data_IF_110106773521
#
_entry.id   IF_110106773521
#
_cell.length_a   1.000
_cell.length_b   1.000
_cell.length_c   1.000
_cell.angle_alpha   90.00
_cell.angle_beta   90.00
_cell.angle_gamma   90.00
#
_symmetry.space_group_name_H-M   'P 1'
#
loop_
_entity.id
_entity.type
_entity.pdbx_description
1 polymer ?
#
# COMPACT_ATOMS: atom_id res chain seq x y z
N UNK A 1 -29.27 9.62 3.43
CA UNK A 1 -28.19 8.18 3.80
C UNK A 1 -26.92 9.53 4.30
N UNK A 2 -26.85 9.08 5.49
CA UNK A 2 -25.67 10.18 5.73
C UNK A 2 -24.36 9.86 5.36
N UNK A 3 -23.81 10.55 4.55
CA UNK A 3 -22.38 10.42 4.46
C UNK A 3 -21.27 11.28 5.36
N UNK A 4 -20.56 10.44 6.08
CA UNK A 4 -20.16 10.71 7.11
C UNK A 4 -18.33 10.95 6.10
N UNK A 5 -17.72 12.04 6.28
CA UNK A 5 -16.62 12.74 5.96
C UNK A 5 -15.56 12.64 6.55
N UNK A 6 -14.41 11.58 6.56
CA UNK A 6 -13.25 12.17 7.54
C UNK A 6 -11.56 12.67 6.60
N UNK A 7 -10.99 13.67 6.96
CA UNK A 7 -10.12 14.00 6.80
C UNK A 7 -8.89 13.49 7.80
N UNK A 8 -7.71 12.67 6.70
CA UNK A 8 -6.56 11.85 7.25
C UNK A 8 -5.66 12.95 6.64
N UNK A 9 -4.27 13.35 7.60
CA UNK A 9 -3.18 13.97 7.29
C UNK A 9 -1.97 12.25 7.63
N UNK A 10 -1.57 12.66 6.38
CA UNK A 10 -0.63 11.32 6.40
C UNK A 10 0.74 12.00 6.67
N UNK A 11 1.87 11.65 7.81
CA UNK A 11 3.04 12.13 8.12
C UNK A 11 4.06 11.19 7.59
N UNK A 12 3.51 10.31 7.16
CA UNK A 12 4.44 8.82 6.85
C UNK A 12 4.22 8.16 5.67
N UNK A 13 4.88 7.54 4.73
CA UNK A 13 4.44 6.86 3.48
C UNK A 13 3.44 5.27 4.31
N UNK A 14 2.49 4.88 3.35
CA UNK A 14 1.48 4.06 3.72
C UNK A 14 0.99 3.44 2.39
N UNK A 15 1.29 2.15 2.31
CA UNK A 15 0.87 1.41 1.47
C UNK A 15 -0.24 0.46 1.85
N UNK A 16 -1.40 0.30 1.40
CA UNK A 16 -2.64 -0.68 1.61
C UNK A 16 -3.10 -1.45 0.96
N UNK A 17 -3.53 -2.60 1.27
CA UNK A 17 -3.76 -3.96 -0.06
C UNK A 17 -5.39 -3.65 0.81
N UNK A 18 -6.30 -3.56 0.02
CA UNK A 18 -7.84 -3.14 0.55
C UNK A 18 -8.86 -4.46 -0.26
N UNK A 19 -9.41 -4.74 0.45
CA UNK A 19 -10.44 -5.87 -0.19
C UNK A 19 -11.38 -5.17 -0.78
N UNK A 20 -11.62 -4.57 -2.20
CA UNK A 20 -12.98 -4.59 -2.86
C UNK A 20 -14.03 -5.24 -3.12
N UNK A 21 -14.42 -6.64 -2.20
CA UNK A 21 -15.62 -7.13 -2.35
C UNK A 21 -16.69 -6.36 -2.33
N UNK A 22 -17.14 -7.05 -3.43
CA UNK A 22 -18.67 -6.43 -4.31
C UNK A 22 -18.69 -5.13 -5.08
N UNK A 23 -17.17 -4.59 -5.32
CA UNK A 23 -16.96 -3.82 -6.33
C UNK A 23 -16.95 -4.30 -8.09
N UNK A 24 -17.58 -3.98 -8.88
CA UNK A 24 -17.77 -4.64 -10.50
C UNK A 24 -16.97 -3.68 -10.63
N UNK A 25 -15.79 -3.44 -11.00
CA UNK A 25 -14.81 -2.66 -11.68
C UNK A 25 -14.33 -3.25 -12.97
N UNK A 26 -14.44 -2.15 -14.27
CA UNK A 26 -14.66 -2.23 -15.76
C UNK A 26 -13.00 -1.86 -16.12
N UNK A 27 -11.79 -2.54 -16.32
CA UNK A 27 -10.84 -2.30 -16.59
C UNK A 27 -10.26 -2.79 -18.12
N UNK A 28 -10.70 -1.55 -18.82
CA UNK A 28 -10.05 -2.00 -20.62
C UNK A 28 -11.98 -2.60 -21.10
N UNK A 29 -11.94 -3.15 -21.97
CA UNK A 29 -13.53 -3.79 -22.72
C UNK A 29 -13.64 -5.43 -22.14
N UNK A 30 -13.12 -5.77 -20.93
CA UNK A 30 -13.55 -6.99 -20.75
C UNK A 30 -14.27 -7.27 -19.13
N UNK A 31 -15.42 -6.82 -18.83
CA UNK A 31 -15.85 -7.43 -17.73
C UNK A 31 -14.99 -8.72 -16.71
N UNK A 32 -13.99 -8.54 -15.83
CA UNK A 32 -13.73 -9.19 -15.19
C UNK A 32 -14.28 -9.75 -13.42
N UNK A 33 -14.17 -11.00 -13.56
CA UNK A 33 -15.26 -11.24 -12.08
C UNK A 33 -13.96 -12.06 -11.03
N UNK A 34 -13.12 -11.05 -10.29
CA UNK A 34 -12.16 -11.58 -9.72
C UNK A 34 -12.79 -10.97 -8.03
N UNK A 35 -12.20 -11.14 -7.05
CA UNK A 35 -12.54 -10.46 -5.75
C UNK A 35 -11.21 -9.81 -5.60
N UNK A 36 -11.32 -8.63 -6.70
CA UNK A 36 -10.32 -7.73 -6.71
C UNK A 36 -9.98 -6.95 -5.10
N UNK A 37 -8.31 -6.94 -4.87
CA UNK A 37 -7.47 -6.31 -4.51
C UNK A 37 -6.83 -5.37 -4.43
N UNK A 38 -7.47 -3.96 -4.05
CA UNK A 38 -6.61 -2.96 -4.62
C UNK A 38 -5.86 -2.58 -3.87
N UNK A 39 -4.63 -1.88 -4.32
CA UNK A 39 -3.36 -1.17 -3.48
C UNK A 39 -3.59 0.58 -3.62
N UNK A 40 -3.90 0.99 -2.66
CA UNK A 40 -3.49 2.54 -2.73
C UNK A 40 -2.09 2.72 -1.59
N UNK A 41 -1.37 3.81 -1.99
CA UNK A 41 -0.60 4.39 -1.22
C UNK A 41 -0.48 5.86 -1.49
N UNK A 42 0.26 6.61 0.02
CA UNK A 42 0.32 7.63 -0.07
C UNK A 42 1.38 8.13 0.54
N UNK A 43 2.14 9.50 0.79
CA UNK A 43 3.65 10.00 0.95
C UNK A 43 3.54 10.77 2.53
N UNK A 44 4.36 11.54 2.47
CA UNK A 44 4.54 12.05 3.67
C UNK A 44 3.78 13.50 3.42
N UNK A 45 2.89 14.02 3.89
CA UNK A 45 2.52 15.48 3.81
C UNK A 45 1.06 15.76 2.69
N UNK A 46 0.62 14.20 2.42
CA UNK A 46 -0.93 14.23 1.38
C UNK A 46 -1.92 14.18 2.91
N UNK A 47 -2.66 14.70 2.49
CA UNK A 47 -4.34 14.82 2.58
C UNK A 47 -5.39 14.80 2.49
N UNK A 48 -5.77 13.30 2.78
CA UNK A 48 -6.87 12.46 2.08
C UNK A 48 -8.61 12.49 2.63
N UNK A 49 -9.24 12.43 2.01
CA UNK A 49 -10.85 12.72 2.74
C UNK A 49 -10.94 11.33 1.88
N UNK A 50 -11.77 10.83 3.63
CA UNK A 50 -12.33 9.24 2.69
C UNK A 50 -13.79 9.76 3.38
N UNK A 51 -14.78 9.15 2.05
CA UNK A 51 -16.47 9.40 2.36
C UNK A 51 -16.93 8.08 2.37
N UNK A 52 -17.70 7.85 3.96
CA UNK A 52 -18.39 6.49 4.12
C UNK A 52 -20.18 7.01 4.11
N UNK A 53 -20.37 5.95 2.92
CA UNK A 53 -21.99 5.78 2.46
C UNK A 53 -22.44 4.76 3.92
N UNK A 54 -23.03 5.03 4.78
CA UNK A 54 -24.20 4.16 5.14
C UNK A 54 -24.07 3.22 5.83
N UNK A 55 -23.25 2.28 5.21
CA UNK A 55 -22.93 1.00 5.48
C UNK A 55 -21.33 0.89 5.98
N UNK A 56 -21.42 0.43 7.54
CA UNK A 56 -19.99 0.11 8.38
C UNK A 56 -19.14 -0.76 7.90
N UNK A 57 -19.28 -1.38 6.57
CA UNK A 57 -18.35 -2.25 5.94
C UNK A 57 -17.33 -1.54 6.12
N UNK A 58 -16.20 -1.98 7.07
CA UNK A 58 -14.68 -1.89 7.07
C UNK A 58 -14.24 -2.26 6.07
N UNK A 59 -13.82 -2.30 5.26
CA UNK A 59 -13.22 -3.39 4.36
C UNK A 59 -11.68 -3.69 4.67
N UNK A 60 -11.97 -5.16 4.63
CA UNK A 60 -10.66 -5.54 5.08
C UNK A 60 -9.25 -4.94 4.33
N UNK A 61 -8.50 -4.85 5.26
CA UNK A 61 -6.71 -4.28 4.70
C UNK A 61 -5.94 -4.03 5.73
N UNK A 62 -4.79 -4.77 4.86
CA UNK A 62 -3.68 -4.74 5.36
C UNK A 62 -2.86 -3.76 4.75
N UNK A 63 -1.72 -3.32 5.82
CA UNK A 63 -0.95 -2.35 4.97
C UNK A 63 0.61 -1.96 5.54
N UNK A 64 1.45 -1.32 5.50
CA UNK A 64 2.57 -0.91 5.75
C UNK A 64 2.99 0.58 6.11
N UNK A 65 3.42 0.96 6.61
CA UNK A 65 3.24 2.39 7.28
C UNK A 65 4.58 2.80 8.05
N UNK A 66 5.31 3.66 7.46
CA UNK A 66 6.80 3.64 7.96
C UNK A 66 7.61 5.65 7.85
N UNK A 67 8.00 5.92 8.48
CA UNK A 67 8.23 6.94 8.46
C UNK A 67 9.41 7.41 7.88
N UNK A 68 9.48 8.32 7.02
CA UNK A 68 10.38 8.96 6.33
C UNK A 68 11.46 8.50 6.97
N UNK A 69 12.29 9.04 8.19
CA UNK A 69 13.48 8.93 8.92
C UNK A 69 14.14 7.78 9.11
N UNK A 70 13.15 6.89 8.97
CA UNK A 70 13.37 5.07 8.75
C UNK A 70 14.66 4.68 7.41
N UNK A 71 14.36 5.88 6.14
CA UNK A 71 14.61 5.56 5.19
C UNK A 71 16.22 6.52 4.97
N UNK A 72 16.64 7.21 6.32
CA UNK A 72 17.68 8.10 6.20
C UNK A 72 19.04 7.26 5.96
N UNK A 73 19.75 7.65 4.99
CA UNK A 73 21.17 7.11 4.93
C UNK A 73 20.96 5.64 4.41
N UNK A 74 19.75 4.99 3.60
CA UNK A 74 19.84 4.27 3.14
C UNK A 74 20.02 4.04 1.30
N UNK A 75 19.94 3.48 0.49
CA UNK A 75 19.72 3.00 -1.38
C UNK A 75 18.37 3.56 -0.75
N UNK A 76 17.06 3.07 -0.84
CA UNK A 76 16.14 3.37 -0.55
C UNK A 76 15.86 4.84 -0.38
N UNK A 77 16.15 5.30 0.51
CA UNK A 77 16.08 6.63 0.70
C UNK A 77 16.27 7.60 -0.19
N UNK A 78 17.47 7.65 -0.90
CA UNK A 78 18.21 7.93 -2.47
C UNK A 78 16.95 7.67 -3.51
N UNK A 79 16.42 6.86 -3.41
CA UNK A 79 15.96 6.11 -4.37
C UNK A 79 13.82 6.41 -4.63
N UNK A 80 13.48 6.96 -3.09
CA UNK A 80 12.30 6.78 -2.90
C UNK A 80 11.36 7.66 -4.30
N UNK A 81 11.72 8.54 -4.68
CA UNK A 81 11.28 9.24 -5.43
C UNK A 81 10.79 8.88 -6.78
N UNK A 82 11.78 7.74 -7.33
CA UNK A 82 11.38 6.55 -8.31
C UNK A 82 10.01 6.19 -8.33
N UNK A 83 9.09 6.29 -7.07
CA UNK A 83 8.11 4.92 -6.59
C UNK A 83 7.06 6.17 -6.85
N UNK A 84 6.89 6.71 -8.45
CA UNK A 84 5.77 7.97 -8.44
C UNK A 84 4.32 7.18 -8.51
N UNK A 85 3.87 6.15 -8.30
CA UNK A 85 2.76 5.75 -7.64
C UNK A 85 1.92 6.41 -6.19
N UNK A 86 3.09 6.83 -5.24
CA UNK A 86 3.19 7.34 -3.51
C UNK A 86 2.15 9.12 -4.26
N UNK A 87 2.59 9.48 -5.19
CA UNK A 87 2.20 10.68 -6.02
C UNK A 87 1.03 10.68 -6.78
N UNK A 88 0.36 9.59 -7.55
CA UNK A 88 -0.81 9.44 -8.35
C UNK A 88 -1.97 9.66 -7.66
N UNK A 89 -2.70 10.60 -7.84
CA UNK A 89 -4.00 10.42 -7.33
C UNK A 89 -4.38 9.51 -7.40
N UNK A 90 -5.35 9.14 -6.38
CA UNK A 90 -6.56 7.99 -5.90
C UNK A 90 -7.29 7.25 -6.96
N UNK A 91 -7.27 8.16 -8.26
CA UNK A 91 -8.23 7.45 -9.88
C UNK A 91 -7.56 6.89 -10.25
N UNK A 92 -6.46 6.29 -9.72
CA UNK A 92 -5.81 4.80 -10.74
C UNK A 92 -5.77 3.73 -9.21
N UNK A 93 -6.99 2.84 -8.94
CA UNK A 93 -6.78 1.66 -8.29
C UNK A 93 -6.05 0.67 -9.08
N UNK A 94 -4.66 0.37 -8.46
CA UNK A 94 -3.93 -0.43 -8.87
C UNK A 94 -4.61 -2.01 -8.42
N UNK A 95 -5.29 -2.67 -9.48
CA UNK A 95 -5.92 -4.04 -9.39
C UNK A 95 -5.05 -5.32 -9.53
N UNK A 96 -4.93 -5.76 -8.40
CA UNK A 96 -3.70 -6.85 -8.15
C UNK A 96 -4.76 -7.83 -8.42
N UNK A 97 -3.95 -9.16 -9.53
CA UNK A 97 -3.87 -10.84 -9.46
C UNK A 97 -4.40 -11.34 -8.11
N UNK A 98 -4.58 -12.64 -8.10
CA UNK A 98 -4.66 -13.58 -6.96
C UNK A 98 -2.83 -13.68 -6.55
N UNK A 99 -2.55 -13.63 -7.42
CA UNK A 99 -0.33 -14.16 -7.49
C UNK A 99 0.15 -12.84 -6.97
N UNK A 100 -0.14 -11.21 -7.18
CA UNK A 100 0.31 -10.66 -6.92
C UNK A 100 -0.25 -10.27 -5.57
N UNK A 101 -1.42 -10.54 -4.95
CA UNK A 101 -2.08 -10.58 -3.65
C UNK A 101 -1.30 -11.14 -3.25
N UNK A 102 -0.83 -12.59 -2.98
CA UNK A 102 0.06 -13.52 -2.66
C UNK A 102 1.23 -13.09 -2.18
N UNK A 103 2.44 -12.64 -3.21
CA UNK A 103 3.71 -12.04 -3.33
C UNK A 103 3.65 -10.58 -2.52
N UNK A 104 2.42 -9.42 -2.41
CA UNK A 104 2.62 -8.11 -1.49
C UNK A 104 1.95 -8.86 -0.19
N UNK A 105 1.50 -10.06 -0.01
CA UNK A 105 1.23 -10.80 1.53
C UNK A 105 2.42 -11.16 1.91
N UNK A 106 3.28 -12.27 1.15
CA UNK A 106 4.60 -12.65 1.41
C UNK A 106 5.55 -11.78 2.44
N UNK A 107 5.74 -10.57 1.64
CA UNK A 107 6.72 -9.52 1.64
C UNK A 107 6.25 -8.68 3.10
N UNK A 108 4.98 -8.51 3.42
CA UNK A 108 4.33 -7.80 4.28
C UNK A 108 4.87 -9.04 5.90
N UNK A 109 4.43 -10.44 5.74
CA UNK A 109 5.38 -11.30 6.41
C UNK A 109 6.59 -11.28 6.47
N UNK A 110 7.49 -11.21 5.75
CA UNK A 110 8.93 -10.88 6.02
C UNK A 110 9.15 -9.86 6.73
N UNK A 111 8.37 -8.77 6.71
CA UNK A 111 8.55 -7.37 7.60
C UNK A 111 8.53 -7.68 9.12
N UNK A 112 6.95 -8.33 9.26
CA UNK A 112 6.56 -9.10 10.46
C UNK A 112 7.34 -9.48 11.07
N UNK A 113 8.33 -10.66 10.17
CA UNK A 113 9.27 -11.69 11.33
C UNK A 113 10.10 -10.44 11.15
N UNK A 114 10.45 -10.00 11.13
CA UNK A 114 11.92 -8.93 11.22
C UNK A 114 11.45 -8.13 12.64
N UNK A 115 10.05 -8.13 12.54
CA UNK A 115 9.68 -6.91 13.67
C UNK A 115 9.42 -7.58 14.95
N UNK A 116 9.18 -9.40 14.83
CA UNK A 116 9.37 -9.71 15.95
C UNK A 116 10.39 -10.17 16.44
N UNK A 117 11.67 -9.50 15.92
CA UNK A 117 12.83 -10.36 16.28
C UNK A 117 13.69 -9.39 17.25
N UNK A 118 14.12 -9.80 18.07
CA UNK A 118 15.09 -8.80 19.01
C UNK A 118 16.34 -7.95 18.28
N UNK A 119 15.74 -6.84 18.03
CA UNK A 119 16.63 -6.16 17.27
C UNK A 119 18.24 -6.07 17.47
N UNK A 120 19.26 -6.68 16.48
CA UNK A 120 20.37 -6.04 15.98
C UNK A 120 20.61 -5.33 14.81
N UNK A 121 22.10 -5.64 14.51
CA UNK A 121 22.54 -4.67 13.96
C UNK A 121 22.24 -4.73 12.28
N UNK A 122 21.37 -5.61 11.70
CA UNK A 122 20.93 -6.48 10.34
C UNK A 122 19.53 -5.99 10.10
N UNK A 123 18.96 -6.20 11.02
CA UNK A 123 17.21 -5.45 11.19
C UNK A 123 16.76 -4.75 10.36
N UNK A 124 17.37 -3.33 10.60
CA UNK A 124 16.92 -2.26 9.90
C UNK A 124 17.14 -2.31 8.17
N UNK A 125 17.90 -3.49 7.80
CA UNK A 125 18.82 -3.18 6.36
C UNK A 125 18.08 -4.27 5.78
N UNK A 126 17.69 -5.07 6.90
CA UNK A 126 16.42 -6.37 6.45
C UNK A 126 15.42 -5.61 5.73
N UNK A 127 14.82 -4.96 7.21
CA UNK A 127 13.26 -4.43 6.75
C UNK A 127 13.39 -3.33 5.76
N UNK A 128 14.42 -2.09 5.41
CA UNK A 128 14.55 -1.52 4.85
C UNK A 128 14.39 -2.22 3.35
N UNK A 129 15.23 -3.29 3.03
CA UNK A 129 15.58 -4.14 1.74
C UNK A 129 14.02 -4.71 1.42
N UNK A 130 13.25 -5.69 2.47
CA UNK A 130 11.69 -5.77 1.90
C UNK A 130 10.70 -4.48 1.67
N UNK A 131 10.51 -3.82 2.60
CA UNK A 131 10.00 -2.46 1.71
C UNK A 131 10.89 -2.07 0.36
N UNK A 132 12.05 -2.03 0.12
CA UNK A 132 12.26 -2.02 -1.70
C UNK A 132 11.61 -3.19 -2.41
N UNK A 133 12.03 -4.23 -2.12
CA UNK A 133 11.28 -5.60 -2.79
C UNK A 133 9.79 -5.01 -3.05
N UNK A 134 8.99 -4.74 -1.74
CA UNK A 134 7.22 -4.40 -2.12
C UNK A 134 7.54 -3.60 -2.82
N UNK A 135 8.18 -1.99 -3.02
CA UNK A 135 8.16 -0.89 -3.95
C UNK A 135 7.74 -1.30 -5.17
N UNK A 136 8.95 -2.25 -5.34
CA UNK A 136 9.86 -2.30 -7.10
C UNK A 136 8.39 -3.62 -7.32
N UNK A 137 7.82 -4.46 -6.90
CA UNK A 137 7.32 -5.31 -6.80
C UNK A 137 5.63 -4.34 -7.37
N UNK A 138 5.70 -3.47 -6.44
CA UNK A 138 3.92 -2.25 -7.19
C UNK A 138 4.64 -1.52 -8.29
N UNK A 139 5.62 -1.24 -8.75
CA UNK A 139 6.12 -0.95 -10.03
C UNK A 139 5.79 -1.60 -10.86
N UNK A 140 6.28 -2.96 -10.92
CA UNK A 140 6.29 -3.84 -11.81
C UNK A 140 4.01 -4.10 -12.26
N UNK A 141 3.69 -4.08 -10.67
CA UNK A 141 2.40 -4.50 -11.00
C UNK A 141 1.37 -3.55 -12.04
N UNK A 142 1.99 -1.99 -12.03
CA UNK A 142 1.71 -1.02 -12.82
C UNK A 142 1.92 -1.06 -14.27
N UNK A 143 3.02 -1.75 -14.10
CA UNK A 143 3.55 -1.91 -15.80
C UNK A 143 2.44 -3.24 -16.50
#
# INVERSE_FOLDING_TARGET
EEVYKYQVHYGVYAIWLKETKGCTLSYGRTPYDFDAQTVTSFEPGQTITVEFNGQHVSPRCIGLLFHPDFLNRTQLGSNIQRYEFFSYSCTEALHLSEKEVEIFRQVLEMIEMELQRPIDNHTRELIVSNIELLLNYCLRFYD
#
